data_IF_012536169741
#
_entry.id   IF_012536169741
#
_cell.length_a   1.000
_cell.length_b   1.000
_cell.length_c   1.000
_cell.angle_alpha   90.00
_cell.angle_beta   90.00
_cell.angle_gamma   90.00
#
_symmetry.space_group_name_H-M   'P 1'
#
loop_
_entity.id
_entity.type
_entity.pdbx_description
1 polymer ?
#
# COMPACT_ATOMS: atom_id res chain seq x y z
N UNK A 1 45.56 -31.02 -21.35
CA UNK A 1 44.68 -29.51 -21.38
C UNK A 1 43.27 -30.06 -21.39
N UNK A 2 42.61 -31.02 -21.76
CA UNK A 2 41.44 -30.91 -22.42
C UNK A 2 40.23 -30.83 -21.29
N UNK A 3 40.36 -31.82 -19.87
CA UNK A 3 39.31 -31.38 -18.98
C UNK A 3 39.37 -30.38 -18.32
N UNK A 4 40.38 -29.29 -18.21
CA UNK A 4 40.84 -28.62 -17.31
C UNK A 4 39.89 -27.24 -18.19
N UNK A 5 40.37 -27.15 -19.23
CA UNK A 5 39.39 -26.16 -20.33
C UNK A 5 38.14 -26.36 -20.68
N UNK A 6 37.82 -27.41 -20.43
CA UNK A 6 36.42 -27.91 -20.70
C UNK A 6 35.40 -27.48 -19.39
N UNK A 7 36.20 -27.68 -18.15
CA UNK A 7 35.48 -27.44 -17.06
C UNK A 7 35.52 -25.66 -16.77
N UNK A 8 36.55 -25.25 -17.08
CA UNK A 8 36.23 -23.52 -16.85
C UNK A 8 34.96 -22.95 -18.33
N UNK A 9 34.87 -24.00 -19.23
CA UNK A 9 34.12 -23.44 -20.44
C UNK A 9 32.43 -23.42 -20.33
N UNK A 10 32.42 -24.83 -19.25
CA UNK A 10 31.32 -25.23 -18.53
C UNK A 10 31.00 -24.20 -17.55
N UNK A 11 32.19 -24.08 -16.70
CA UNK A 11 31.94 -22.55 -15.73
C UNK A 11 31.43 -21.81 -16.19
N UNK A 12 31.93 -20.86 -17.32
CA UNK A 12 31.62 -19.94 -17.44
C UNK A 12 30.04 -19.64 -17.99
N UNK A 13 30.04 -21.09 -18.72
CA UNK A 13 28.29 -20.97 -19.18
C UNK A 13 27.41 -21.00 -18.34
N UNK A 14 27.54 -21.82 -16.95
CA UNK A 14 26.39 -21.56 -15.95
C UNK A 14 26.51 -20.70 -15.00
N UNK A 15 27.61 -19.68 -15.17
CA UNK A 15 27.55 -18.55 -14.29
C UNK A 15 27.10 -17.36 -15.28
N UNK A 16 26.81 -17.47 -16.75
CA UNK A 16 26.79 -16.50 -17.56
C UNK A 16 24.69 -17.14 -17.65
N UNK A 17 24.58 -18.39 -17.43
CA UNK A 17 23.03 -18.24 -17.43
C UNK A 17 22.68 -18.14 -16.13
N UNK A 18 23.30 -18.33 -15.18
CA UNK A 18 22.38 -18.26 -13.55
C UNK A 18 22.50 -16.53 -13.54
N UNK A 19 23.52 -15.92 -13.78
CA UNK A 19 22.92 -14.29 -13.88
C UNK A 19 21.89 -13.42 -14.84
N UNK A 20 21.78 -14.54 -15.86
CA UNK A 20 20.55 -14.43 -16.49
C UNK A 20 19.47 -14.58 -15.90
N UNK A 21 19.21 -15.81 -15.59
CA UNK A 21 18.28 -16.06 -14.13
C UNK A 21 18.02 -15.08 -13.64
N UNK A 22 19.05 -15.12 -12.46
CA UNK A 22 19.10 -13.96 -11.39
C UNK A 22 18.46 -12.44 -12.38
N UNK A 23 18.96 -11.54 -13.12
CA UNK A 23 18.17 -10.79 -13.82
C UNK A 23 17.07 -10.68 -14.13
N UNK A 24 16.16 -11.54 -14.47
CA UNK A 24 14.64 -12.09 -15.11
C UNK A 24 14.00 -12.06 -13.81
N UNK A 25 14.47 -12.47 -12.58
CA UNK A 25 13.70 -12.41 -11.48
C UNK A 25 13.80 -11.48 -11.11
N UNK A 26 14.69 -10.79 -10.82
CA UNK A 26 15.03 -9.21 -10.77
C UNK A 26 13.70 -8.41 -11.38
N UNK A 27 13.77 -8.27 -12.86
CA UNK A 27 12.87 -7.35 -13.12
C UNK A 27 11.84 -7.92 -13.30
N UNK A 28 11.20 -9.54 -12.74
CA UNK A 28 9.86 -9.44 -12.32
C UNK A 28 9.25 -9.03 -10.78
N UNK A 29 10.39 -9.25 -10.38
CA UNK A 29 10.27 -8.96 -8.59
C UNK A 29 9.89 -7.27 -8.81
N UNK A 30 10.71 -6.29 -9.77
CA UNK A 30 10.57 -4.90 -9.81
C UNK A 30 8.82 -4.51 -10.74
N UNK A 31 8.00 -5.72 -11.57
CA UNK A 31 7.52 -5.14 -12.26
C UNK A 31 5.92 -6.00 -11.18
N UNK A 32 6.14 -6.72 -10.45
CA UNK A 32 5.46 -6.93 -9.29
C UNK A 32 5.10 -5.85 -8.03
N UNK A 33 6.10 -5.59 -7.12
CA UNK A 33 6.32 -4.28 -6.63
C UNK A 33 6.07 -3.23 -7.19
N UNK A 34 6.10 -2.88 -8.55
CA UNK A 34 5.65 -1.44 -9.04
C UNK A 34 4.30 -1.27 -9.14
N UNK A 35 3.46 -2.51 -9.54
CA UNK A 35 2.29 -2.90 -10.05
C UNK A 35 1.26 -2.73 -8.32
N UNK A 36 1.52 -3.28 -7.42
CA UNK A 36 0.96 -3.35 -6.16
C UNK A 36 0.70 -2.45 -5.60
N UNK A 37 1.84 -1.44 -5.12
CA UNK A 37 1.98 -0.14 -4.53
C UNK A 37 1.06 0.71 -5.35
N UNK A 38 0.91 1.03 -6.53
CA UNK A 38 -0.04 1.97 -7.13
C UNK A 38 -1.14 1.47 -7.01
N UNK A 39 -2.03 0.33 -6.62
CA UNK A 39 -3.11 -0.33 -6.69
C UNK A 39 -3.15 -0.34 -5.19
N UNK A 40 -2.81 -0.75 -4.62
CA UNK A 40 -2.89 -0.51 -2.80
C UNK A 40 -3.74 0.63 -2.29
N UNK A 41 -2.30 2.34 -2.89
CA UNK A 41 -2.62 3.24 -2.62
C UNK A 41 -3.85 4.02 -3.45
N UNK A 42 -4.01 3.08 -4.28
CA UNK A 42 -5.40 3.76 -5.04
C UNK A 42 -6.82 3.22 -4.26
N UNK A 43 -6.99 2.02 -3.82
CA UNK A 43 -7.79 1.38 -2.79
C UNK A 43 -7.95 2.64 -1.61
N UNK A 44 -6.25 3.03 -1.24
CA UNK A 44 -6.68 3.76 0.53
C UNK A 44 -6.90 4.74 0.35
N UNK A 45 -6.90 5.57 -0.97
CA UNK A 45 -7.58 6.80 -1.18
C UNK A 45 -8.99 6.84 -1.22
N UNK A 46 -9.90 5.81 -1.84
CA UNK A 46 -11.02 5.54 -2.03
C UNK A 46 -11.54 5.53 -0.44
N UNK A 47 -10.68 4.13 0.00
CA UNK A 47 -11.70 4.09 1.39
C UNK A 47 -11.57 4.53 2.17
N UNK A 48 -10.74 5.87 2.47
CA UNK A 48 -10.04 7.22 3.21
C UNK A 48 -11.36 7.82 2.51
N UNK A 49 -11.32 8.25 1.31
CA UNK A 49 -12.20 9.19 1.54
C UNK A 49 -13.98 8.89 1.77
N UNK A 50 -14.32 7.76 1.03
CA UNK A 50 -15.42 7.20 1.65
C UNK A 50 -15.37 7.43 3.10
N UNK A 51 -14.94 6.83 3.54
CA UNK A 51 -14.87 7.42 5.70
C UNK A 51 -15.31 8.39 5.96
N UNK A 52 -13.70 9.32 5.66
CA UNK A 52 -14.48 11.12 5.45
C UNK A 52 -15.44 11.32 5.52
N UNK A 53 -16.27 11.10 4.39
CA UNK A 53 -17.42 11.66 3.51
C UNK A 53 -18.84 10.52 4.67
N UNK A 54 -18.92 9.57 5.09
CA UNK A 54 -19.08 9.26 5.91
C UNK A 54 -19.64 9.41 7.16
N UNK A 55 -18.32 10.27 7.78
CA UNK A 55 -17.82 10.96 8.73
C UNK A 55 -18.53 12.11 9.33
N UNK A 56 -18.39 13.04 8.26
CA UNK A 56 -18.75 14.23 7.72
C UNK A 56 -20.60 14.28 7.74
N UNK A 57 -20.78 12.90 7.18
CA UNK A 57 -22.52 12.92 7.41
C UNK A 57 -23.10 12.87 8.47
N UNK A 58 -22.60 11.78 9.30
CA UNK A 58 -22.79 11.62 10.65
C UNK A 58 -22.95 12.44 11.34
N UNK A 59 -22.10 13.40 11.38
CA UNK A 59 -21.51 14.50 12.43
C UNK A 59 -22.31 15.60 11.55
N UNK A 60 -23.16 16.10 10.58
CA UNK A 60 -24.08 16.74 9.85
C UNK A 60 -25.48 16.49 10.61
N UNK A 61 -25.67 15.13 10.71
CA UNK A 61 -26.81 14.29 10.91
C UNK A 61 -26.90 14.93 12.56
N UNK A 62 -26.23 14.63 13.78
CA UNK A 62 -25.84 14.85 14.95
C UNK A 62 -25.42 16.36 15.61
N UNK A 63 -24.79 17.01 14.76
CA UNK A 63 -24.58 18.13 15.39
C UNK A 63 -25.45 19.17 16.23
N UNK A 64 -26.43 19.10 15.48
CA UNK A 64 -27.52 20.11 16.25
C UNK A 64 -27.98 19.48 17.35
N UNK A 65 -28.29 18.54 17.54
CA UNK A 65 -28.41 17.42 18.81
C UNK A 65 -27.51 17.92 19.96
N UNK A 66 -26.09 17.87 19.42
CA UNK A 66 -25.33 17.74 20.28
C UNK A 66 -25.00 19.14 20.89
N UNK A 67 -24.93 20.40 19.56
CA UNK A 67 -25.16 21.99 19.90
C UNK A 67 -26.64 22.19 21.31
N UNK A 68 -27.53 21.77 21.41
CA UNK A 68 -28.60 21.91 21.59
C UNK A 68 -28.63 21.01 23.30
N UNK A 69 -28.16 20.78 23.01
CA UNK A 69 -27.53 19.59 24.83
C UNK A 69 -27.12 20.45 25.22
N UNK A 70 -25.37 20.66 24.50
CA UNK A 70 -24.76 21.67 25.43
C UNK A 70 -25.23 23.03 25.52
N UNK A 71 -25.84 23.39 24.93
CA UNK A 71 -26.46 24.61 24.91
C UNK A 71 -27.69 25.00 26.11
N UNK A 72 -28.69 23.77 25.82
CA UNK A 72 -29.14 23.38 27.77
C UNK A 72 -28.59 23.15 29.15
N UNK A 73 -27.34 22.69 28.83
CA UNK A 73 -26.76 22.25 30.08
C UNK A 73 -26.09 24.07 30.05
N UNK A 74 -25.83 24.48 29.59
CA UNK A 74 -25.23 26.06 29.68
C UNK A 74 -26.15 26.72 30.68
N UNK A 75 -27.36 27.11 29.79
CA UNK A 75 -28.76 27.89 30.28
C UNK A 75 -29.28 27.22 31.04
N UNK A 76 -29.13 26.23 32.23
CA UNK A 76 -30.13 25.62 32.96
C UNK A 76 -29.64 26.39 34.37
N UNK A 77 -29.80 27.27 34.95
CA UNK A 77 -29.66 26.79 35.95
C UNK A 77 -30.07 26.35 37.32
N UNK A 78 -29.45 26.06 37.85
CA UNK A 78 -29.53 24.62 38.87
C UNK A 78 -30.34 25.70 40.14
N UNK A 79 -31.28 26.35 40.66
CA UNK A 79 -31.65 26.75 41.91
C UNK A 79 -31.47 25.39 42.73
#
# INVERSE_FOLDING_TARGET
MGRLRQAKEDADKEVTEYRGQLEREFQKKLAESSGDSGANVKRLEQETEAKINHLKTEAGRTNKNVAHMLLKQVTTVKN
#
